data_IF_145754910295
#
_entry.id   IF_145754910295
#
_cell.length_a   1.000
_cell.length_b   1.000
_cell.length_c   1.000
_cell.angle_alpha   90.00
_cell.angle_beta   90.00
_cell.angle_gamma   90.00
#
_symmetry.space_group_name_H-M   'P 1'
#
loop_
_entity.id
_entity.type
_entity.pdbx_description
1 polymer ?
#
# COMPACT_ATOMS: atom_id res chain seq x y z
N UNK A 1 44.95 -2.34 48.88
CA UNK A 1 44.50 -2.55 49.52
C UNK A 1 43.14 -3.23 48.65
N UNK A 2 43.36 -4.38 48.42
CA UNK A 2 42.88 -5.90 48.68
C UNK A 2 41.45 -5.83 49.67
N UNK A 3 40.65 -6.35 49.24
CA UNK A 3 39.85 -7.35 49.75
C UNK A 3 38.22 -7.28 48.43
N UNK A 4 38.10 -8.74 47.58
CA UNK A 4 37.99 -10.20 48.44
C UNK A 4 36.17 -10.18 48.09
N UNK A 5 36.26 -10.96 47.07
CA UNK A 5 34.78 -11.65 46.56
C UNK A 5 34.21 -12.47 47.82
N UNK A 6 32.87 -12.48 47.78
CA UNK A 6 32.47 -13.74 48.24
C UNK A 6 31.97 -14.36 47.27
N UNK A 7 32.38 -15.91 46.95
CA UNK A 7 31.50 -16.96 46.17
C UNK A 7 30.15 -17.47 47.00
N UNK A 8 29.26 -17.75 46.81
CA UNK A 8 27.64 -18.32 46.84
C UNK A 8 27.27 -19.24 45.39
N UNK A 9 27.68 -20.75 46.22
CA UNK A 9 26.75 -21.34 45.29
C UNK A 9 25.48 -22.02 45.49
N UNK A 10 24.78 -21.43 44.40
CA UNK A 10 23.59 -22.21 44.59
C UNK A 10 22.89 -23.23 43.53
N UNK A 11 22.46 -24.56 43.95
CA UNK A 11 22.26 -25.18 43.06
C UNK A 11 21.28 -25.89 41.78
N UNK A 12 21.37 -26.35 41.02
CA UNK A 12 20.29 -26.75 40.17
C UNK A 12 19.66 -27.78 41.01
N UNK A 13 18.63 -27.33 40.58
CA UNK A 13 16.86 -28.51 41.06
C UNK A 13 15.86 -28.95 39.54
N UNK A 14 16.56 -30.08 38.66
CA UNK A 14 15.97 -30.11 37.92
C UNK A 14 14.42 -30.29 37.94
N UNK A 15 13.54 -30.10 36.95
CA UNK A 15 12.15 -30.17 36.75
C UNK A 15 11.10 -29.11 36.23
N UNK A 16 11.67 -28.82 34.43
CA UNK A 16 9.99 -28.92 33.44
C UNK A 16 9.93 -29.78 32.92
N UNK A 17 8.42 -30.03 32.23
CA UNK A 17 7.93 -31.02 31.94
C UNK A 17 7.69 -30.66 30.78
N UNK A 18 7.83 -30.96 29.44
CA UNK A 18 7.39 -31.25 27.97
C UNK A 18 6.32 -31.12 28.04
N UNK A 19 5.82 -29.94 27.23
CA UNK A 19 4.26 -30.72 26.34
C UNK A 19 4.75 -30.69 24.85
N UNK A 20 3.75 -31.96 24.72
CA UNK A 20 3.19 -31.83 23.13
C UNK A 20 3.90 -32.66 22.21
N UNK A 21 4.56 -33.56 22.61
CA UNK A 21 4.07 -34.63 20.98
C UNK A 21 2.89 -35.09 20.52
N UNK A 22 2.68 -34.50 19.49
CA UNK A 22 1.41 -34.91 18.28
C UNK A 22 2.17 -35.78 17.46
N UNK A 23 1.70 -37.13 17.85
CA UNK A 23 1.57 -38.04 16.70
C UNK A 23 1.38 -37.59 15.27
N UNK A 24 2.02 -37.93 13.96
CA UNK A 24 1.52 -37.83 12.79
C UNK A 24 1.54 -38.98 12.10
N UNK A 25 0.14 -39.31 11.76
CA UNK A 25 -0.30 -40.59 11.01
C UNK A 25 0.44 -41.14 9.86
N UNK A 26 0.90 -41.95 9.40
CA UNK A 26 1.89 -42.54 8.81
C UNK A 26 1.38 -42.66 7.52
N UNK A 27 2.35 -42.21 6.26
CA UNK A 27 1.93 -43.18 5.01
C UNK A 27 0.63 -42.13 4.10
N UNK A 28 1.01 -41.75 3.19
CA UNK A 28 0.24 -41.29 1.44
C UNK A 28 1.87 -41.43 1.01
N UNK A 29 1.72 -42.96 -0.09
CA UNK A 29 2.60 -42.87 -0.75
C UNK A 29 2.36 -41.72 -2.10
N UNK A 30 3.58 -41.26 -2.34
CA UNK A 30 3.56 -40.01 -3.44
C UNK A 30 3.48 -40.73 -4.91
N UNK A 31 2.29 -40.78 -5.51
CA UNK A 31 2.36 -40.65 -6.69
C UNK A 31 3.07 -39.66 -7.81
N UNK A 32 4.43 -40.01 -8.92
CA UNK A 32 4.70 -39.50 -9.57
C UNK A 32 4.61 -38.82 -10.37
N UNK A 33 3.34 -37.14 -9.94
CA UNK A 33 3.36 -36.48 -10.68
C UNK A 33 4.48 -35.78 -11.19
N UNK A 34 4.98 -35.87 -12.32
CA UNK A 34 6.37 -34.55 -12.86
C UNK A 34 5.91 -33.24 -12.50
N UNK A 35 6.68 -32.27 -12.74
CA UNK A 35 6.41 -30.84 -12.29
C UNK A 35 5.35 -30.45 -12.99
N UNK A 36 4.17 -29.53 -12.71
CA UNK A 36 3.67 -29.32 -13.90
C UNK A 36 4.65 -27.93 -14.67
N UNK A 37 3.97 -28.48 -15.89
CA UNK A 37 4.35 -27.30 -16.97
C UNK A 37 4.09 -26.27 -16.85
N UNK A 38 4.10 -25.21 -16.18
CA UNK A 38 3.72 -24.10 -15.86
C UNK A 38 3.87 -22.89 -17.45
N UNK A 39 2.58 -23.01 -18.55
CA UNK A 39 3.00 -22.36 -19.42
C UNK A 39 2.48 -21.11 -18.71
N UNK A 40 3.34 -19.88 -19.57
CA UNK A 40 3.22 -17.82 -19.49
C UNK A 40 1.47 -18.08 -19.03
N UNK A 41 0.62 -18.20 -18.84
CA UNK A 41 -1.13 -17.48 -18.62
C UNK A 41 -1.31 -16.11 -19.26
N UNK A 42 -1.40 -15.93 -20.20
CA UNK A 42 -1.77 -15.40 -21.25
C UNK A 42 -2.60 -14.04 -20.68
N UNK A 43 -3.29 -14.27 -19.46
CA UNK A 43 -4.00 -13.79 -18.02
C UNK A 43 -3.48 -12.97 -17.42
N UNK A 44 -2.13 -12.93 -17.43
CA UNK A 44 -1.18 -11.77 -16.47
C UNK A 44 -1.10 -10.46 -17.18
N UNK A 45 -1.53 -9.56 -16.74
CA UNK A 45 -0.96 -8.30 -16.99
C UNK A 45 0.29 -7.68 -17.15
N UNK A 46 1.63 -7.66 -17.67
CA UNK A 46 2.70 -7.24 -17.16
C UNK A 46 3.02 -5.64 -17.53
N UNK A 47 3.03 -5.00 -16.65
CA UNK A 47 3.08 -3.64 -16.28
C UNK A 47 4.73 -3.41 -16.20
N UNK A 48 5.13 -2.64 -17.38
CA UNK A 48 6.36 -1.88 -16.90
C UNK A 48 6.96 -0.97 -15.83
N UNK A 49 7.41 -0.64 -14.86
CA UNK A 49 7.70 0.67 -14.29
C UNK A 49 9.07 1.05 -14.89
N UNK A 50 9.25 1.97 -15.66
CA UNK A 50 10.52 2.54 -16.54
C UNK A 50 11.23 3.60 -15.18
N UNK A 51 11.84 3.96 -14.17
CA UNK A 51 12.63 5.22 -13.40
C UNK A 51 14.07 5.27 -13.70
N UNK A 52 14.67 6.79 -13.36
CA UNK A 52 15.82 7.20 -13.60
C UNK A 52 16.83 6.12 -13.33
N UNK A 53 16.23 5.69 -12.09
CA UNK A 53 17.35 4.45 -10.80
C UNK A 53 16.80 2.78 -10.89
N UNK A 54 15.88 2.49 -11.30
CA UNK A 54 15.34 1.43 -11.48
C UNK A 54 14.14 1.20 -12.75
N UNK A 55 14.38 -0.06 -12.37
CA UNK A 55 13.32 -0.59 -14.25
C UNK A 55 12.97 -2.10 -13.69
N UNK A 56 11.30 -2.36 -13.37
CA UNK A 56 10.83 -3.38 -12.92
C UNK A 56 9.52 -3.74 -13.53
N UNK A 57 9.04 -4.84 -13.55
CA UNK A 57 7.75 -4.99 -13.85
C UNK A 57 6.77 -5.49 -12.23
N UNK A 58 5.18 -4.94 -12.76
CA UNK A 58 4.28 -5.16 -11.90
C UNK A 58 3.87 -6.38 -12.70
N UNK A 59 3.18 -7.55 -12.23
CA UNK A 59 2.78 -8.09 -12.45
C UNK A 59 0.90 -8.14 -11.93
N UNK A 60 0.00 -8.53 -12.69
CA UNK A 60 -1.11 -7.97 -12.36
C UNK A 60 -2.38 -9.43 -12.77
N UNK A 61 -2.95 -10.09 -12.22
CA UNK A 61 -3.70 -11.29 -12.31
C UNK A 61 -4.10 -11.89 -11.36
N UNK A 62 -4.85 -13.09 -11.68
CA UNK A 62 -5.04 -14.11 -10.25
C UNK A 62 -3.95 -15.09 -10.47
N UNK A 63 -3.82 -16.13 -9.35
CA UNK A 63 -3.01 -17.39 -9.63
C UNK A 63 -1.25 -16.98 -9.61
N UNK A 64 -1.60 -15.33 -8.89
CA UNK A 64 0.33 -14.73 -8.87
C UNK A 64 0.84 -15.56 -8.02
N UNK A 65 0.39 -15.85 -6.79
CA UNK A 65 0.49 -16.12 -5.15
C UNK A 65 1.22 -18.16 -5.33
N UNK A 66 0.51 -18.73 -6.06
CA UNK A 66 0.83 -19.92 -5.95
C UNK A 66 2.02 -20.02 -7.49
N UNK A 67 1.96 -19.20 -8.11
CA UNK A 67 3.03 -19.38 -8.92
C UNK A 67 4.52 -18.39 -8.76
N UNK A 68 4.57 -17.77 -7.61
CA UNK A 68 5.34 -16.77 -7.12
C UNK A 68 7.17 -17.48 -7.32
N UNK A 69 7.16 -18.20 -6.60
CA UNK A 69 8.60 -18.54 -6.60
C UNK A 69 9.36 -18.90 -8.03
N UNK A 70 8.33 -19.68 -8.83
CA UNK A 70 9.47 -20.16 -10.65
C UNK A 70 8.82 -19.07 -11.12
N UNK A 71 8.33 -17.59 -11.03
CA UNK A 71 8.24 -15.72 -11.24
C UNK A 71 9.53 -15.31 -10.93
N UNK A 72 9.63 -15.59 -9.23
CA UNK A 72 10.92 -15.09 -9.06
C UNK A 72 12.49 -15.57 -9.73
N UNK A 73 12.19 -16.87 -9.75
CA UNK A 73 13.36 -17.77 -10.01
C UNK A 73 13.58 -16.75 -11.76
N UNK A 74 12.75 -16.39 -12.50
CA UNK A 74 13.00 -16.27 -13.99
C UNK A 74 13.70 -15.10 -13.84
N UNK A 75 12.99 -14.08 -13.04
CA UNK A 75 13.22 -12.68 -12.57
C UNK A 75 15.05 -12.56 -12.20
N UNK A 76 15.57 -13.17 -10.92
CA UNK A 76 16.87 -13.45 -10.30
C UNK A 76 17.51 -14.40 -11.24
N UNK A 77 17.42 -14.99 -11.98
CA UNK A 77 17.77 -15.76 -12.38
C UNK A 77 17.96 -17.33 -11.78
N UNK A 78 18.25 -17.18 -10.84
CA UNK A 78 17.71 -18.25 -9.62
C UNK A 78 17.36 -17.89 -8.13
N UNK A 79 16.46 -19.05 -7.49
CA UNK A 79 16.10 -18.57 -6.36
C UNK A 79 17.28 -18.45 -5.30
N UNK A 80 16.98 -17.53 -4.82
CA UNK A 80 18.08 -17.14 -3.75
C UNK A 80 18.41 -18.10 -2.58
N UNK A 81 19.43 -18.75 -1.95
CA UNK A 81 19.17 -19.39 -0.85
C UNK A 81 18.39 -19.40 1.02
N UNK A 82 18.28 -17.99 0.91
CA UNK A 82 18.24 -17.28 1.90
C UNK A 82 16.58 -16.52 1.54
N UNK A 83 15.31 -16.56 1.48
CA UNK A 83 13.91 -16.21 1.38
C UNK A 83 13.52 -15.74 3.20
N UNK A 84 13.10 -14.33 2.70
CA UNK A 84 12.45 -14.07 4.18
C UNK A 84 11.16 -13.45 3.52
N UNK A 85 10.14 -13.97 4.15
CA UNK A 85 8.43 -13.05 4.31
C UNK A 85 8.35 -12.47 5.37
N UNK A 86 7.88 -11.35 5.06
CA UNK A 86 7.38 -10.10 5.92
C UNK A 86 6.19 -10.01 6.00
N UNK A 87 5.12 -10.98 7.07
CA UNK A 87 3.88 -10.70 6.97
C UNK A 87 3.67 -10.33 8.10
N UNK A 88 1.84 -10.35 7.84
CA UNK A 88 1.30 -9.74 9.54
C UNK A 88 0.70 -11.43 9.67
N UNK A 89 0.54 -11.11 11.19
CA UNK A 89 -0.03 -12.96 11.46
C UNK A 89 -1.49 -13.34 10.66
N UNK A 90 -2.47 -12.36 10.33
CA UNK A 90 -3.69 -12.35 9.89
C UNK A 90 -3.67 -12.57 8.33
N UNK A 91 -2.62 -12.33 7.83
CA UNK A 91 -2.43 -12.00 5.84
C UNK A 91 -1.87 -13.89 5.72
N UNK A 92 -0.85 -14.04 6.80
CA UNK A 92 -0.74 -15.56 7.00
C UNK A 92 -1.47 -16.68 7.28
N UNK A 93 -2.41 -16.26 7.69
CA UNK A 93 -3.42 -17.57 8.17
C UNK A 93 -4.18 -17.50 7.16
N UNK A 94 -4.63 -16.56 6.45
CA UNK A 94 -5.29 -16.88 4.93
C UNK A 94 -4.68 -17.42 3.27
N UNK A 95 -3.52 -16.96 3.78
CA UNK A 95 -2.62 -17.16 2.10
C UNK A 95 -1.33 -17.67 2.67
N UNK A 96 -0.82 -17.63 3.93
CA UNK A 96 0.53 -18.19 3.67
C UNK A 96 1.07 -19.55 3.28
N UNK A 97 0.00 -20.46 3.46
CA UNK A 97 0.10 -21.46 2.98
C UNK A 97 -0.21 -22.25 1.11
N UNK A 98 -0.30 -21.09 0.95
CA UNK A 98 -0.33 -21.30 -0.91
C UNK A 98 0.45 -20.53 -1.36
N UNK A 99 1.03 -19.33 -0.28
CA UNK A 99 2.52 -19.17 -0.51
C UNK A 99 3.75 -19.80 -0.70
N UNK A 100 3.87 -20.81 0.48
CA UNK A 100 5.00 -21.84 0.69
C UNK A 100 4.50 -22.67 -0.43
N UNK A 101 3.66 -22.96 -0.66
CA UNK A 101 3.47 -24.38 -1.35
C UNK A 101 4.04 -24.16 -2.84
N UNK A 102 4.32 -22.77 -3.40
CA UNK A 102 4.63 -22.14 -4.87
C UNK A 102 6.60 -22.32 -4.52
N UNK A 103 7.21 -22.67 -3.35
CA UNK A 103 8.65 -22.48 -3.11
C UNK A 103 8.86 -24.46 -2.73
N UNK A 104 9.83 -24.64 -3.55
CA UNK A 104 10.96 -25.99 -3.33
C UNK A 104 11.19 -26.36 -1.94
N UNK A 105 11.71 -24.94 -0.99
CA UNK A 105 11.99 -25.37 0.73
C UNK A 105 11.14 -23.96 0.88
N UNK A 106 10.73 -24.19 2.71
CA UNK A 106 9.86 -23.09 3.13
C UNK A 106 10.30 -21.71 3.37
N UNK A 107 10.17 -20.48 3.33
CA UNK A 107 10.98 -19.33 3.29
C UNK A 107 10.94 -19.00 4.94
N UNK A 108 11.87 -18.36 5.38
CA UNK A 108 11.59 -18.16 6.92
C UNK A 108 10.65 -16.53 6.93
N UNK A 109 9.75 -16.96 7.39
CA UNK A 109 8.53 -15.84 7.93
C UNK A 109 9.21 -15.47 8.89
N UNK A 110 8.60 -13.68 8.87
CA UNK A 110 8.71 -12.97 10.39
C UNK A 110 7.59 -12.02 10.40
N UNK A 111 7.41 -11.67 11.12
CA UNK A 111 6.17 -11.57 11.53
C UNK A 111 5.79 -9.84 12.08
N UNK A 112 5.70 -8.98 11.20
CA UNK A 112 4.95 -7.51 11.60
C UNK A 112 3.83 -7.55 12.66
N UNK A 113 3.68 -6.84 13.33
CA UNK A 113 1.90 -6.46 14.11
C UNK A 113 1.55 -6.07 13.33
N UNK A 114 0.23 -6.07 13.26
CA UNK A 114 -0.69 -5.04 12.36
C UNK A 114 -1.03 -4.03 12.64
N UNK A 115 -1.11 -2.50 11.58
CA UNK A 115 -1.55 -1.21 12.08
C UNK A 115 -0.26 -0.39 12.10
N UNK A 116 -0.83 0.76 11.91
CA UNK A 116 -0.10 1.89 11.74
C UNK A 116 0.62 2.20 13.04
N UNK A 117 0.61 1.63 14.35
CA UNK A 117 1.60 1.96 15.54
C UNK A 117 2.88 1.07 15.43
N UNK A 118 2.85 -0.40 14.61
CA UNK A 118 3.96 -0.93 14.42
C UNK A 118 4.70 -0.41 13.02
N UNK A 119 4.36 0.77 12.33
CA UNK A 119 5.20 1.10 11.16
C UNK A 119 6.76 1.95 11.65
N UNK A 120 7.28 1.51 12.69
CA UNK A 120 8.59 1.78 13.11
C UNK A 120 9.44 1.13 13.01
N UNK A 121 10.53 2.22 13.78
CA UNK A 121 12.17 1.93 13.45
C UNK A 121 12.30 0.32 14.49
N UNK A 122 11.68 0.69 15.75
CA UNK A 122 12.00 -0.44 16.56
C UNK A 122 11.39 -1.93 15.73
N UNK A 123 10.06 -2.27 14.81
CA UNK A 123 9.44 -2.82 14.31
C UNK A 123 10.45 -3.34 13.09
N UNK A 124 11.31 -2.55 12.34
CA UNK A 124 12.61 -2.46 11.70
C UNK A 124 13.76 -3.74 12.19
N UNK A 125 14.18 -2.68 13.60
CA UNK A 125 15.36 -3.15 14.40
C UNK A 125 14.49 -4.98 14.79
N UNK A 126 13.48 -5.28 14.87
CA UNK A 126 13.70 -6.50 15.77
C UNK A 126 13.78 -7.41 14.27
N UNK A 127 13.17 -6.58 13.03
CA UNK A 127 12.80 -7.49 12.03
C UNK A 127 14.59 -7.94 11.06
N UNK A 128 15.13 -7.12 11.53
CA UNK A 128 16.42 -7.23 11.45
C UNK A 128 17.40 -7.79 11.85
N UNK A 129 17.33 -7.64 13.27
CA UNK A 129 17.80 -8.54 14.50
C UNK A 129 17.15 -10.32 14.00
N UNK A 130 16.28 -10.47 13.69
CA UNK A 130 15.50 -11.98 12.82
C UNK A 130 16.35 -12.39 11.78
N UNK A 131 16.58 -11.57 11.14
CA UNK A 131 17.03 -12.14 9.72
C UNK A 131 18.73 -12.15 9.93
N UNK A 132 19.34 -11.98 10.97
CA UNK A 132 20.53 -11.97 10.97
C UNK A 132 20.66 -13.47 12.20
N UNK A 133 19.96 -13.60 12.73
CA UNK A 133 19.66 -14.73 13.33
C UNK A 133 19.41 -15.80 12.44
N UNK A 134 18.93 -15.67 11.73
CA UNK A 134 17.92 -16.90 10.71
C UNK A 134 19.45 -16.82 9.49
N UNK A 135 20.36 -16.36 9.55
CA UNK A 135 21.37 -16.70 8.87
C UNK A 135 21.12 -15.71 7.41
N UNK A 136 20.90 -14.85 7.53
CA UNK A 136 20.49 -13.68 6.64
C UNK A 136 21.86 -13.02 5.82
N UNK A 137 22.42 -12.81 4.37
CA UNK A 137 23.33 -12.61 4.50
C UNK A 137 23.18 -11.19 3.01
N UNK A 138 23.85 -10.85 1.94
CA UNK A 138 23.46 -10.11 1.36
C UNK A 138 23.09 -10.63 -0.41
N UNK A 139 23.00 -12.13 -0.36
CA UNK A 139 22.26 -12.85 -1.91
C UNK A 139 21.10 -13.02 -1.23
N UNK A 140 20.58 -12.47 0.10
CA UNK A 140 19.02 -12.86 0.97
C UNK A 140 17.93 -12.11 -0.43
N UNK A 141 17.17 -13.07 -0.44
CA UNK A 141 15.86 -12.32 -1.03
C UNK A 141 14.47 -11.83 0.16
N UNK A 142 14.24 -10.71 -0.05
CA UNK A 142 12.77 -10.53 0.55
C UNK A 142 11.74 -10.41 0.42
N UNK A 143 10.49 -11.12 1.16
CA UNK A 143 9.23 -10.60 0.13
C UNK A 143 8.42 -10.23 1.26
N UNK A 144 7.97 -9.07 0.58
CA UNK A 144 7.15 -8.12 1.29
C UNK A 144 5.76 -8.61 1.08
N UNK A 145 4.91 -9.45 2.07
CA UNK A 145 3.33 -10.24 1.69
C UNK A 145 2.93 -9.51 2.88
N UNK A 146 1.58 -8.48 2.40
CA UNK A 146 0.64 -7.61 2.95
C UNK A 146 0.64 -6.43 2.06
N UNK A 147 -0.60 -5.60 2.69
CA UNK A 147 -0.60 -4.02 2.46
C UNK A 147 0.05 -3.37 2.96
N UNK A 148 -0.22 -1.69 2.63
CA UNK A 148 0.81 -1.04 2.29
C UNK A 148 1.94 -1.07 3.75
N UNK A 149 1.18 -1.30 5.00
CA UNK A 149 2.04 -1.24 6.06
C UNK A 149 3.52 -1.76 5.61
N UNK A 150 3.18 -3.15 5.43
CA UNK A 150 3.68 -4.32 5.08
C UNK A 150 4.99 -3.91 4.25
N UNK A 151 4.52 -3.63 3.13
CA UNK A 151 4.78 -2.95 1.86
C UNK A 151 6.60 -1.69 2.02
N UNK A 152 5.82 -0.86 3.13
CA UNK A 152 6.62 -0.18 3.10
C UNK A 152 8.02 -0.14 4.40
N UNK A 153 7.75 -1.01 5.74
CA UNK A 153 8.77 -1.98 6.44
C UNK A 153 9.53 -2.19 6.02
N UNK A 154 8.58 -3.61 4.85
CA UNK A 154 9.66 -4.82 4.45
C UNK A 154 10.11 -4.61 3.03
N UNK A 155 10.12 -3.25 2.88
CA UNK A 155 11.01 -2.66 1.55
C UNK A 155 12.25 -1.91 2.49
N UNK A 156 11.98 -0.72 3.71
CA UNK A 156 12.97 -0.26 4.92
C UNK A 156 13.92 -1.60 4.95
N UNK A 157 13.15 -2.42 5.61
CA UNK A 157 14.12 -3.13 6.11
C UNK A 157 14.93 -4.01 4.85
N UNK A 158 14.68 -4.45 3.51
CA UNK A 158 15.39 -4.60 2.32
C UNK A 158 16.37 -3.65 2.43
N UNK A 159 16.09 -2.23 2.35
CA UNK A 159 16.73 -1.26 1.88
C UNK A 159 18.34 -1.37 2.78
N UNK A 160 18.13 -1.74 4.22
CA UNK A 160 18.80 -1.06 5.17
C UNK A 160 19.69 -2.34 5.57
N UNK A 161 19.25 -4.09 5.50
CA UNK A 161 19.83 -5.04 5.60
C UNK A 161 20.46 -5.16 4.71
N UNK A 162 22.08 -5.39 5.52
CA UNK A 162 23.49 -5.24 4.89
C UNK A 162 23.62 -4.21 3.48
N UNK A 163 23.19 -3.09 3.89
CA UNK A 163 23.40 -1.72 3.16
C UNK A 163 22.31 -2.24 1.95
N UNK A 164 21.68 -2.87 1.46
CA UNK A 164 20.44 -3.15 0.49
C UNK A 164 20.53 -4.61 0.26
N UNK A 165 19.32 -5.10 0.18
CA UNK A 165 19.46 -6.70 -0.05
C UNK A 165 18.07 -6.43 -1.57
N UNK A 166 18.03 -7.75 -2.44
CA UNK A 166 16.94 -7.39 -3.14
C UNK A 166 15.53 -7.63 -2.48
N UNK A 167 14.29 -7.38 -3.13
CA UNK A 167 13.27 -7.53 -2.69
C UNK A 167 12.02 -7.61 -3.22
N UNK A 168 11.14 -8.49 -3.75
CA UNK A 168 9.67 -8.44 -4.09
C UNK A 168 8.31 -7.94 -2.95
N UNK A 169 7.04 -7.40 -3.78
CA UNK A 169 6.07 -6.86 -3.11
C UNK A 169 5.52 -8.13 -3.73
N UNK A 170 4.46 -8.45 -2.90
CA UNK A 170 3.00 -9.17 -2.94
C UNK A 170 1.94 -8.70 -1.85
N UNK A 171 1.47 -7.36 -2.66
CA UNK A 171 0.34 -6.30 -2.05
C UNK A 171 -0.65 -7.11 -1.97
N UNK A 172 -1.56 -7.32 -0.88
CA UNK A 172 -2.50 -8.07 -0.23
C UNK A 172 -3.70 -6.59 -0.22
N UNK A 173 -3.83 -6.00 -0.55
CA UNK A 173 -5.18 -4.68 -0.20
C UNK A 173 -5.06 -4.23 -1.44
N UNK A 174 -6.23 -3.86 -1.60
CA UNK A 174 -6.27 -2.79 -3.17
C UNK A 174 -5.56 -1.79 -3.01
N UNK A 175 -5.57 -1.08 -2.40
CA UNK A 175 -4.92 0.45 -2.32
C UNK A 175 -3.52 -0.08 -2.55
N UNK A 176 -3.00 -0.66 -1.75
CA UNK A 176 -1.75 -1.66 -2.04
C UNK A 176 -1.25 -2.15 -3.64
N UNK A 177 -2.13 -2.74 -3.93
CA UNK A 177 -1.88 -2.96 -5.50
C UNK A 177 -2.16 -1.84 -6.34
N UNK A 178 -2.64 -0.63 -6.56
CA UNK A 178 -2.98 -0.18 -7.48
C UNK A 178 -2.23 1.63 -7.01
N UNK A 179 -1.47 1.67 -5.61
CA UNK A 179 -0.60 2.70 -5.44
C UNK A 179 0.60 2.07 -4.27
N UNK A 180 0.49 2.30 -3.23
CA UNK A 180 1.87 1.76 -2.34
C UNK A 180 2.97 1.20 -2.53
N UNK A 181 2.57 -0.43 -3.70
CA UNK A 181 3.26 -0.89 -3.83
C UNK A 181 4.54 0.19 -5.44
N UNK A 182 3.85 0.86 -6.31
CA UNK A 182 4.60 1.56 -7.13
C UNK A 182 5.12 2.42 -6.26
N UNK A 183 6.88 3.11 -7.31
CA UNK A 183 7.51 4.52 -7.12
C UNK A 183 8.26 3.99 -5.89
N UNK A 184 8.62 2.85 -5.44
CA UNK A 184 10.00 2.57 -4.43
C UNK A 184 9.96 3.35 -2.91
N UNK A 185 9.19 4.28 -2.61
CA UNK A 185 9.21 5.05 -1.52
C UNK A 185 8.88 4.07 -0.05
N UNK A 186 9.81 3.54 0.55
CA UNK A 186 9.78 3.03 2.01
C UNK A 186 10.27 3.60 3.14
N UNK A 187 9.38 2.87 3.91
CA UNK A 187 9.96 3.72 5.82
C UNK A 187 8.86 4.06 6.62
N UNK A 188 8.96 4.37 7.83
CA UNK A 188 8.85 3.85 9.00
C UNK A 188 8.04 5.34 9.49
N UNK A 189 7.16 5.58 10.57
CA UNK A 189 6.79 6.42 10.88
C UNK A 189 7.79 7.01 12.33
N UNK A 190 7.64 8.30 12.93
CA UNK A 190 8.42 8.80 14.08
C UNK A 190 6.98 9.37 14.71
N UNK A 191 7.40 9.74 16.35
CA UNK A 191 6.23 10.52 17.00
C UNK A 191 5.89 11.75 16.18
N UNK A 192 6.59 12.26 15.35
CA UNK A 192 6.41 13.61 14.99
C UNK A 192 5.42 13.41 14.15
N UNK A 193 5.48 12.55 12.89
CA UNK A 193 4.72 12.02 11.96
C UNK A 193 4.72 11.22 11.24
N UNK A 194 4.00 10.64 10.14
CA UNK A 194 4.08 9.44 8.98
C UNK A 194 5.29 9.76 8.30
N UNK A 195 5.83 8.75 7.91
CA UNK A 195 7.11 8.35 6.96
C UNK A 195 7.75 9.28 6.87
N UNK A 196 8.43 9.61 7.95
CA UNK A 196 9.17 10.66 7.99
C UNK A 196 11.00 10.15 7.89
N UNK A 197 10.83 9.12 7.97
CA UNK A 197 12.03 7.73 7.97
C UNK A 197 11.76 7.02 6.79
N UNK A 198 12.84 7.24 5.80
CA UNK A 198 12.68 6.01 4.55
C UNK A 198 13.67 6.17 3.72
N UNK A 199 13.55 5.49 3.15
CA UNK A 199 14.27 5.39 1.48
C UNK A 199 13.58 5.05 0.09
N UNK A 200 14.42 5.37 -1.16
CA UNK A 200 13.97 4.91 -2.20
C UNK A 200 14.44 4.00 -2.74
N UNK A 201 14.11 2.42 -2.33
CA UNK A 201 14.42 1.14 -2.67
C UNK A 201 13.33 0.56 -3.68
N UNK A 202 13.50 0.19 -4.83
CA UNK A 202 12.36 -0.36 -5.70
C UNK A 202 12.37 -1.73 -5.65
N UNK A 203 11.33 -2.62 -5.73
CA UNK A 203 11.13 -3.91 -5.85
C UNK A 203 12.32 -4.64 -7.00
N UNK A 204 12.39 -5.59 -6.88
CA UNK A 204 12.80 -6.36 -8.26
C UNK A 204 11.28 -7.06 -8.86
N UNK A 205 10.34 -7.22 -8.77
CA UNK A 205 8.89 -7.20 -9.40
C UNK A 205 8.07 -6.93 -8.26
N UNK A 206 6.32 -6.46 -8.62
CA UNK A 206 5.35 -6.31 -7.99
C UNK A 206 4.64 -7.63 -8.48
N UNK A 207 3.86 -8.40 -7.15
CA UNK A 207 3.27 -8.97 -8.18
C UNK A 207 1.65 -8.92 -6.64
N UNK A 208 0.77 -8.38 -8.12
CA UNK A 208 -0.45 -8.40 -7.87
C UNK A 208 -1.46 -9.30 -7.90
N UNK A 209 -1.74 -9.99 -7.12
CA UNK A 209 -2.72 -11.07 -6.98
C UNK A 209 -3.90 -10.62 -6.76
N UNK A 210 -5.19 -10.69 -8.01
CA UNK A 210 -6.15 -10.22 -7.57
C UNK A 210 -6.91 -11.42 -7.02
N UNK A 211 -7.20 -12.65 -6.25
CA UNK A 211 -7.65 -13.63 -5.68
C UNK A 211 -7.49 -13.49 -4.30
N UNK A 212 -5.98 -12.69 -4.18
CA UNK A 212 -5.64 -12.01 -2.30
C UNK A 212 -7.00 -11.48 -1.94
N UNK A 213 -7.70 -10.24 -3.12
CA UNK A 213 -8.79 -9.51 -2.84
C UNK A 213 -10.25 -9.96 -2.18
N UNK A 214 -10.44 -11.32 -2.64
CA UNK A 214 -11.26 -12.07 -2.26
C UNK A 214 -11.46 -12.19 -0.31
N UNK A 215 -10.75 -11.93 0.21
CA UNK A 215 -10.89 -11.86 1.96
C UNK A 215 -10.79 -10.44 2.36
N UNK A 216 -10.45 -9.83 1.27
CA UNK A 216 -9.88 -8.26 1.69
C UNK A 216 -11.99 -7.74 2.50
N UNK A 217 -11.64 -7.00 3.09
CA UNK A 217 -12.76 -6.25 3.90
C UNK A 217 -13.75 -5.80 2.65
N UNK A 218 -14.78 -5.50 2.54
CA UNK A 218 -15.35 -4.40 1.95
C UNK A 218 -15.10 -2.88 1.80
N UNK A 219 -14.84 -2.86 3.00
CA UNK A 219 -14.86 -1.09 3.43
C UNK A 219 -13.13 -1.00 2.97
N UNK A 220 -12.63 -2.09 2.77
CA UNK A 220 -11.09 -1.72 2.74
C UNK A 220 -11.00 -1.43 1.37
N UNK A 221 -11.50 -2.66 0.61
CA UNK A 221 -11.72 -2.65 -0.92
C UNK A 221 -12.16 -1.49 -1.34
N UNK A 222 -13.05 -0.67 -0.93
CA UNK A 222 -13.72 0.40 -1.45
C UNK A 222 -13.05 1.84 -0.94
N UNK A 223 -12.58 1.69 -0.05
CA UNK A 223 -11.43 2.84 0.62
C UNK A 223 -10.19 2.80 -0.55
N UNK A 224 -9.92 1.62 -0.68
CA UNK A 224 -8.48 1.74 -2.07
C UNK A 224 -9.09 1.91 -3.10
N UNK A 225 -10.61 1.70 -3.87
CA UNK A 225 -11.00 2.37 -5.30
C UNK A 225 -10.88 3.47 -5.34
N UNK A 226 -10.82 4.37 -4.27
CA UNK A 226 -11.16 5.59 -4.19
C UNK A 226 -9.17 6.37 -4.88
N UNK A 227 -8.29 5.65 -4.57
CA UNK A 227 -7.14 5.47 -5.42
C UNK A 227 -7.15 5.32 -6.89
N UNK A 228 -7.72 4.70 -7.41
CA UNK A 228 -8.24 4.30 -8.26
C UNK A 228 -9.04 5.69 -9.33
N UNK A 229 -10.20 6.03 -8.27
CA UNK A 229 -10.93 7.55 -8.89
C UNK A 229 -10.37 8.46 -9.00
N UNK A 230 -9.18 8.34 -8.07
CA UNK A 230 -8.52 9.66 -8.00
C UNK A 230 -7.43 9.64 -9.13
N UNK A 231 -6.89 8.05 -9.73
CA UNK A 231 -5.95 7.91 -10.64
C UNK A 231 -6.71 8.21 -12.39
N UNK A 232 -8.05 8.37 -12.40
CA UNK A 232 -9.03 8.21 -13.21
C UNK A 232 -8.90 10.02 -13.58
N UNK A 233 -9.49 10.34 -12.36
CA UNK A 233 -9.43 11.90 -12.28
C UNK A 233 -8.36 12.68 -12.90
N UNK A 234 -7.01 12.42 -12.64
CA UNK A 234 -5.91 12.94 -12.41
C UNK A 234 -5.30 12.93 -14.15
N UNK A 235 -5.24 11.67 -14.53
CA UNK A 235 -4.42 11.40 -15.84
C UNK A 235 -5.39 10.45 -16.89
N UNK A 236 -6.44 9.50 -16.24
CA UNK A 236 -7.47 8.87 -17.44
C UNK A 236 -8.73 8.72 -17.32
N UNK A 237 -9.37 9.27 -18.41
CA UNK A 237 -10.59 9.51 -18.35
C UNK A 237 -11.45 8.28 -18.85
N UNK A 238 -10.03 7.49 -19.56
CA UNK A 238 -10.89 6.18 -20.06
C UNK A 238 -11.19 5.07 -18.96
N UNK A 239 -10.65 5.28 -17.62
CA UNK A 239 -10.77 4.72 -16.60
C UNK A 239 -12.06 5.12 -15.46
N UNK A 240 -12.14 6.83 -16.00
CA UNK A 240 -13.32 7.27 -15.14
C UNK A 240 -14.38 6.48 -16.02
N UNK A 241 -15.09 6.76 -17.21
CA UNK A 241 -15.74 5.76 -17.78
C UNK A 241 -16.39 4.31 -17.12
N UNK A 242 -14.79 3.82 -17.55
CA UNK A 242 -14.87 2.01 -17.38
C UNK A 242 -15.37 2.22 -15.76
N UNK A 243 -14.90 2.74 -14.71
CA UNK A 243 -15.23 2.45 -13.85
C UNK A 243 -16.93 3.03 -13.25
N UNK A 244 -17.19 3.95 -14.12
CA UNK A 244 -19.25 4.12 -14.15
C UNK A 244 -19.63 3.14 -14.39
N UNK A 245 -19.06 2.74 -15.91
CA UNK A 245 -20.20 1.36 -16.75
C UNK A 245 -19.74 0.16 -15.96
N UNK A 246 -19.08 0.10 -14.93
CA UNK A 246 -18.98 -1.30 -14.67
C UNK A 246 -18.28 -1.39 -13.35
N UNK A 247 -19.27 -0.36 -12.64
CA UNK A 247 -19.07 -0.53 -10.81
C UNK A 247 -19.85 -1.81 -10.43
N UNK A 248 -20.64 -2.07 -10.68
CA UNK A 248 -21.70 -3.43 -10.08
C UNK A 248 -20.74 -4.84 -10.02
N UNK A 249 -19.30 -4.62 -11.54
CA UNK A 249 -19.12 -5.68 -11.51
C UNK A 249 -17.59 -5.67 -10.56
N UNK A 250 -16.96 -4.33 -10.91
CA UNK A 250 -16.11 -4.00 -9.90
C UNK A 250 -16.14 -4.16 -7.98
N UNK A 251 -17.52 -3.81 -7.67
CA UNK A 251 -18.16 -3.81 -6.02
C UNK A 251 -18.04 -5.57 -5.61
N UNK A 252 -18.43 -6.09 -6.78
CA UNK A 252 -18.94 -7.43 -7.04
C UNK A 252 -17.01 -8.75 -6.73
N UNK A 253 -16.66 -7.85 -6.97
CA UNK A 253 -15.32 -8.13 -7.49
C UNK A 253 -14.97 -9.39 -8.34
N UNK A 254 -15.70 -9.31 -9.43
CA UNK A 254 -15.11 -9.66 -10.34
C UNK A 254 -13.79 -9.02 -11.05
N UNK A 255 -13.03 -10.79 -11.21
CA UNK A 255 -11.68 -10.74 -11.15
C UNK A 255 -10.99 -10.00 -13.23
N UNK A 256 -11.94 -9.90 -13.86
CA UNK A 256 -11.27 -9.44 -15.16
C UNK A 256 -11.73 -7.70 -14.97
N UNK A 257 -12.64 -7.42 -14.12
CA UNK A 257 -13.20 -6.00 -13.88
C UNK A 257 -12.10 -5.09 -12.98
N UNK A 258 -11.86 -6.08 -11.77
CA UNK A 258 -10.83 -5.52 -10.71
C UNK A 258 -9.83 -5.73 -11.47
N UNK A 259 -8.93 -6.39 -12.44
CA UNK A 259 -7.50 -6.69 -13.12
C UNK A 259 -7.81 -5.51 -14.02
N UNK A 260 -8.88 -4.86 -15.26
CA UNK A 260 -8.23 -3.86 -15.66
C UNK A 260 -8.25 -2.50 -15.02
N UNK A 261 -8.92 -2.26 -13.83
CA UNK A 261 -8.67 -1.22 -12.78
C UNK A 261 -7.81 -1.47 -11.97
N UNK A 262 -7.10 -2.09 -11.80
CA UNK A 262 -5.57 -2.40 -10.96
C UNK A 262 -4.56 -2.00 -12.42
N UNK A 263 -4.72 -2.49 -13.40
CA UNK A 263 -3.60 -2.41 -14.37
C UNK A 263 -3.76 -0.95 -14.90
N UNK A 264 -4.66 -0.47 -15.09
CA UNK A 264 -4.75 0.89 -15.51
C UNK A 264 -4.86 1.93 -14.39
N UNK A 265 -4.50 1.43 -13.09
CA UNK A 265 -4.12 2.30 -11.94
C UNK A 265 -3.28 2.41 -11.97
N UNK A 266 -2.16 1.00 -12.43
CA UNK A 266 -0.59 1.15 -11.98
C UNK A 266 0.14 1.69 -13.56
N UNK A 267 -0.58 1.37 -14.68
CA UNK A 267 0.20 2.02 -15.36
C UNK A 267 -0.24 3.97 -15.27
N UNK A 268 -0.81 4.18 -15.10
CA UNK A 268 -0.91 5.72 -15.01
C UNK A 268 -0.21 5.99 -13.78
N UNK A 269 -0.10 5.42 -12.65
CA UNK A 269 1.17 5.68 -11.29
C UNK A 269 2.76 5.83 -12.10
N UNK A 270 2.56 4.35 -12.72
CA UNK A 270 3.92 4.00 -13.42
C UNK A 270 4.37 5.35 -14.41
N UNK A 271 3.61 5.78 -15.28
CA UNK A 271 3.63 6.66 -16.50
C UNK A 271 4.06 8.48 -15.25
N UNK A 272 3.30 8.41 -14.11
CA UNK A 272 3.45 9.75 -13.48
C UNK A 272 5.40 9.85 -12.61
N UNK A 273 5.12 8.46 -12.30
CA UNK A 273 6.67 7.97 -11.54
C UNK A 273 7.87 8.07 -12.47
N UNK A 274 7.60 7.66 -13.57
CA UNK A 274 8.87 7.57 -14.48
C UNK A 274 9.11 9.18 -14.92
N UNK A 275 8.43 9.99 -15.06
CA UNK A 275 8.84 11.18 -15.43
C UNK A 275 9.16 12.33 -13.87
N UNK A 276 9.04 11.41 -12.96
CA UNK A 276 9.37 12.12 -11.47
C UNK A 276 9.12 11.47 -10.71
N UNK A 277 10.28 10.80 -11.23
CA UNK A 277 10.55 9.63 -9.35
C UNK A 277 10.52 9.96 -7.55
N UNK A 278 11.00 11.02 -7.40
CA UNK A 278 11.31 11.72 -6.33
C UNK A 278 10.36 12.91 -6.01
N UNK A 279 9.29 12.97 -6.77
CA UNK A 279 8.24 13.87 -6.35
C UNK A 279 8.35 15.46 -6.37
N UNK A 280 9.44 15.98 -6.93
CA UNK A 280 10.24 17.08 -7.39
C UNK A 280 9.23 18.11 -8.35
N UNK A 281 7.62 17.93 -8.71
CA UNK A 281 6.95 18.65 -9.31
C UNK A 281 6.04 17.90 -9.75
N UNK A 282 5.74 17.26 -11.39
CA UNK A 282 4.69 16.21 -11.80
C UNK A 282 4.20 15.11 -11.17
N UNK A 283 4.98 14.31 -10.18
CA UNK A 283 4.28 13.51 -8.98
C UNK A 283 3.35 13.67 -7.76
N UNK A 284 3.43 15.31 -7.48
CA UNK A 284 2.80 16.11 -6.71
C UNK A 284 1.18 15.74 -6.74
N UNK A 285 0.75 15.82 -8.58
CA UNK A 285 -0.65 15.43 -8.93
C UNK A 285 -1.56 14.35 -8.57
N UNK A 286 -0.60 13.36 -8.06
CA UNK A 286 -0.81 12.30 -7.17
C UNK A 286 -1.32 12.67 -6.08
N UNK A 287 -1.60 13.47 -5.31
CA UNK A 287 -1.93 14.42 -3.92
C UNK A 287 -3.19 14.76 -4.29
N UNK A 288 -4.11 14.93 -5.41
CA UNK A 288 -5.35 14.99 -5.11
C UNK A 288 -6.19 14.81 -4.33
N UNK A 289 -7.14 15.35 -3.81
CA UNK A 289 -7.63 15.42 -2.52
C UNK A 289 -6.93 14.77 -0.91
N UNK A 290 -5.57 14.83 -1.23
CA UNK A 290 -4.56 14.38 0.00
C UNK A 290 -4.22 15.23 1.05
N UNK A 291 -4.58 16.53 0.79
CA UNK A 291 -4.37 18.16 0.96
C UNK A 291 -5.72 18.46 2.56
N UNK A 292 -7.03 17.85 2.05
CA UNK A 292 -7.87 17.74 3.18
C UNK A 292 -7.70 16.24 3.99
N UNK A 293 -7.62 15.12 3.14
CA UNK A 293 -7.80 13.71 3.26
C UNK A 293 -6.65 13.78 4.28
N UNK A 294 -5.90 14.53 4.62
CA UNK A 294 -4.43 14.77 5.32
C UNK A 294 -4.79 15.20 7.10
N UNK A 295 -5.70 16.07 6.68
CA UNK A 295 -6.62 16.89 7.96
C UNK A 295 -7.56 16.09 8.22
N UNK A 296 -8.49 15.37 7.50
CA UNK A 296 -9.58 14.45 8.35
C UNK A 296 -8.83 13.37 9.15
N UNK A 297 -7.06 12.76 8.64
CA UNK A 297 -6.82 11.59 9.30
C UNK A 297 -5.93 12.85 10.82
N UNK A 298 -5.42 13.34 10.52
CA UNK A 298 -4.99 14.05 11.50
C UNK A 298 -5.95 14.13 12.79
N UNK A 299 -7.21 15.05 12.04
CA UNK A 299 -8.36 15.56 13.64
C UNK A 299 -8.57 14.24 13.88
N UNK A 300 -9.13 13.27 13.12
CA UNK A 300 -9.61 12.10 13.77
C UNK A 300 -8.33 11.05 14.32
N UNK A 301 -7.21 11.76 14.55
CA UNK A 301 -5.88 10.74 15.20
C UNK A 301 -5.86 9.57 14.66
N UNK A 302 -5.77 9.29 12.58
CA UNK A 302 -5.81 8.37 12.08
C UNK A 302 -6.75 6.76 12.73
N UNK A 303 -7.33 7.37 13.33
CA UNK A 303 -8.51 6.11 13.75
C UNK A 303 -9.72 5.91 13.46
N UNK A 304 -10.21 6.86 12.87
CA UNK A 304 -11.88 7.04 12.43
C UNK A 304 -11.71 6.22 10.67
N UNK A 305 -11.28 7.22 10.06
CA UNK A 305 -10.99 6.25 8.57
C UNK A 305 -10.43 5.91 7.87
N UNK A 306 -10.54 5.30 7.34
CA UNK A 306 -9.63 4.84 6.54
C UNK A 306 -9.15 5.63 5.53
N UNK A 307 -7.82 5.62 4.95
CA UNK A 307 -6.82 6.51 3.92
C UNK A 307 -7.66 6.92 2.86
N UNK A 308 -8.60 5.81 2.06
CA UNK A 308 -8.91 6.40 0.94
C UNK A 308 -10.58 6.93 1.46
N UNK A 309 -10.64 6.39 2.07
CA UNK A 309 -12.26 7.03 3.08
C UNK A 309 -12.06 9.33 3.09
N UNK A 310 -10.89 9.25 3.48
CA UNK A 310 -10.39 9.83 3.69
C UNK A 310 -9.98 11.33 2.80
N UNK A 311 -9.24 10.49 1.60
CA UNK A 311 -8.87 11.25 0.27
C UNK A 311 -10.45 11.63 -0.33
N UNK A 312 -10.94 10.28 -0.29
CA UNK A 312 -12.89 10.52 -0.89
C UNK A 312 -13.33 11.82 -0.16
N UNK A 313 -13.26 12.21 0.57
CA UNK A 313 -13.71 13.35 1.58
C UNK A 313 -13.15 14.31 0.50
N UNK A 314 -11.70 14.07 0.51
CA UNK A 314 -10.62 15.52 0.00
C UNK A 314 -11.17 15.89 -1.11
N UNK A 315 -11.15 14.50 -1.91
CA UNK A 315 -11.53 14.93 -3.70
C UNK A 315 -12.45 15.81 -3.74
N UNK A 316 -13.46 15.69 -3.17
CA UNK A 316 -15.12 16.38 -3.54
C UNK A 316 -14.63 18.01 -2.95
N UNK A 317 -14.00 17.90 -1.84
CA UNK A 317 -13.41 19.45 -1.42
C UNK A 317 -12.53 19.82 -2.79
N UNK A 318 -11.45 19.18 -3.33
CA UNK A 318 -10.58 19.69 -4.55
C UNK A 318 -11.42 19.56 -5.91
N UNK A 319 -12.82 18.80 -5.54
CA UNK A 319 -13.72 19.29 -6.91
C UNK A 319 -14.41 20.55 -7.05
N UNK A 320 -14.85 20.75 -5.81
CA UNK A 320 -15.54 22.01 -5.35
C UNK A 320 -14.86 23.34 -5.33
N UNK A 321 -13.36 23.11 -5.10
CA UNK A 321 -12.26 24.35 -5.81
C UNK A 321 -11.89 24.31 -7.19
N UNK A 322 -12.54 22.92 -7.93
CA UNK A 322 -12.09 23.20 -9.54
C UNK A 322 -13.69 24.34 -10.11
N UNK A 323 -14.82 23.68 -9.46
CA UNK A 323 -15.88 24.31 -10.02
C UNK A 323 -15.35 25.97 -9.52
N UNK A 324 -15.42 26.27 -8.64
CA UNK A 324 -15.36 27.81 -8.44
C UNK A 324 -14.38 28.38 -9.07
N UNK A 325 -13.53 27.89 -9.15
CA UNK A 325 -11.81 28.41 -9.90
C UNK A 325 -12.70 28.01 -11.71
N UNK A 326 -13.50 27.28 -12.14
CA UNK A 326 -14.19 27.06 -13.40
C UNK A 326 -12.74 26.09 -14.30
N UNK A 327 -12.21 25.53 -13.39
CA UNK A 327 -11.32 24.33 -14.01
C UNK A 327 -12.12 23.04 -14.85
N UNK A 328 -13.00 22.81 -13.86
CA UNK A 328 -14.08 21.87 -14.17
C UNK A 328 -15.32 22.50 -14.66
N UNK A 329 -16.17 22.29 -15.66
CA UNK A 329 -17.17 22.78 -15.65
C UNK A 329 -18.60 22.01 -14.42
N UNK A 330 -19.86 22.79 -14.33
CA UNK A 330 -20.45 22.27 -13.20
C UNK A 330 -21.27 20.44 -13.50
N UNK A 331 -21.16 19.99 -15.08
CA UNK A 331 -21.31 18.97 -15.60
C UNK A 331 -20.34 17.90 -15.15
N UNK A 332 -19.42 18.29 -15.15
CA UNK A 332 -18.25 17.10 -14.70
C UNK A 332 -18.03 17.62 -13.13
N UNK A 333 -18.42 18.58 -12.68
CA UNK A 333 -18.03 18.32 -10.80
C UNK A 333 -18.79 17.12 -10.59
N UNK A 334 -20.58 17.27 -11.18
CA UNK A 334 -21.65 16.47 -10.94
C UNK A 334 -21.04 15.34 -10.83
N UNK A 335 -20.97 14.87 -12.33
CA UNK A 335 -20.19 13.47 -12.63
C UNK A 335 -18.94 12.70 -12.10
N UNK A 336 -18.01 14.00 -11.53
CA UNK A 336 -17.24 13.29 -10.86
C UNK A 336 -17.20 12.81 -9.03
N UNK A 337 -18.27 13.69 -8.47
CA UNK A 337 -18.74 13.50 -7.16
C UNK A 337 -19.74 12.53 -7.22
N UNK A 338 -20.77 12.26 -8.56
CA UNK A 338 -21.22 10.71 -8.42
C UNK A 338 -20.39 9.56 -8.59
N UNK A 339 -19.40 9.75 -9.18
CA UNK A 339 -18.73 8.71 -9.56
C UNK A 339 -18.12 8.59 -8.13
N UNK A 340 -17.25 9.40 -7.25
CA UNK A 340 -17.14 9.21 -5.70
C UNK A 340 -17.88 8.52 -4.77
N UNK A 341 -19.00 8.89 -4.96
CA UNK A 341 -20.05 8.61 -3.85
C UNK A 341 -20.42 6.88 -4.55
N UNK A 342 -20.47 6.76 -5.91
CA UNK A 342 -20.86 5.23 -6.28
C UNK A 342 -19.82 3.86 -5.93
N UNK A 343 -18.45 4.66 -5.41
CA UNK A 343 -17.45 3.77 -4.87
C UNK A 343 -18.10 4.07 -2.83
N UNK A 344 -18.85 4.70 -2.85
CA UNK A 344 -18.74 4.72 -1.02
C UNK A 344 -19.70 3.68 -0.49
N UNK A 345 -19.94 3.69 0.75
CA UNK A 345 -20.72 5.28 1.78
C UNK A 345 -19.02 5.75 2.06
N UNK A 346 -19.19 6.93 1.75
CA UNK A 346 -17.86 7.34 2.65
C UNK A 346 -18.42 8.06 4.45
N UNK A 347 -18.01 7.84 5.14
CA UNK A 347 -18.19 7.66 6.74
C UNK A 347 -18.81 9.29 6.98
N UNK A 348 -19.82 9.45 7.41
CA UNK A 348 -19.66 10.63 8.21
C UNK A 348 -19.17 11.63 8.75
N UNK A 349 -19.21 12.98 8.87
CA UNK A 349 -18.04 13.98 9.42
C UNK A 349 -18.45 14.81 9.87
N UNK A 350 -18.21 15.07 11.58
CA UNK A 350 -18.82 15.80 12.48
C UNK A 350 -17.71 16.78 12.82
N UNK A 351 -17.33 17.49 12.39
CA UNK A 351 -16.11 18.78 12.22
C UNK A 351 -16.50 19.82 11.85
N UNK A 352 -15.89 21.06 12.36
CA UNK A 352 -15.96 22.75 11.92
C UNK A 352 -14.83 22.45 10.69
N UNK A 353 -15.96 23.30 9.82
CA UNK A 353 -14.64 23.59 8.98
C UNK A 353 -13.43 24.39 9.17
N UNK A 354 -13.42 25.46 9.86
CA UNK A 354 -12.03 25.78 10.70
C UNK A 354 -10.97 24.93 11.03
N UNK A 355 -11.65 24.22 12.04
CA UNK A 355 -10.57 22.91 12.52
C UNK A 355 -9.44 22.05 11.29
N UNK A 356 -10.35 21.97 10.37
CA UNK A 356 -10.32 20.83 9.16
C UNK A 356 -9.15 21.82 8.46
N UNK A 357 -9.70 22.78 8.16
CA UNK A 357 -8.89 24.12 7.40
C UNK A 357 -7.13 24.59 7.76
N UNK A 358 -7.14 24.73 9.84
CA UNK A 358 -6.28 24.85 10.22
C UNK A 358 -5.57 23.45 9.93
N UNK A 359 -5.86 23.08 10.40
CA UNK A 359 -5.03 21.49 10.17
C UNK A 359 -4.57 21.61 8.47
N UNK A 360 -4.69 21.70 7.76
CA UNK A 360 -4.25 21.71 6.53
C UNK A 360 -2.66 22.48 6.31
N UNK A 361 -2.61 23.82 7.37
CA UNK A 361 -2.26 24.09 7.76
C UNK A 361 0.00 23.13 8.16
N UNK A 362 -0.82 21.75 8.70
CA UNK A 362 0.57 21.37 9.25
C UNK A 362 1.61 20.63 7.41
N UNK A 363 1.12 20.74 6.52
CA UNK A 363 1.65 20.41 4.87
C UNK A 363 2.22 21.49 4.73
N UNK A 364 1.82 22.97 4.96
CA UNK A 364 2.27 23.84 4.91
C UNK A 364 4.02 23.72 5.65
N UNK A 365 4.28 23.78 6.72
CA UNK A 365 5.60 23.64 7.21
C UNK A 365 6.07 22.13 6.64
N UNK A 366 5.76 21.23 6.20
CA UNK A 366 6.72 20.28 5.30
C UNK A 366 7.30 20.94 4.19
N UNK A 367 6.31 22.12 3.51
CA UNK A 367 6.49 22.28 1.72
C UNK A 367 6.83 23.65 1.93
N UNK A 368 8.13 23.99 2.96
CA UNK A 368 8.64 25.14 2.90
C UNK A 368 8.17 26.44 2.78
N UNK A 369 6.78 26.39 3.38
CA UNK A 369 6.31 27.34 3.51
C UNK A 369 4.88 27.56 2.73
N UNK A 370 4.79 26.82 1.70
CA UNK A 370 4.24 27.60 0.60
C UNK A 370 2.71 26.06 0.75
N UNK A 371 1.30 26.21 0.83
CA UNK A 371 0.33 25.39 1.01
C UNK A 371 0.03 24.87 -0.88
N UNK A 372 0.36 23.84 -1.52
CA UNK A 372 0.06 23.42 -2.42
C UNK A 372 -1.52 22.24 -2.71
N UNK A 373 -1.80 22.73 -3.42
CA UNK A 373 -3.74 22.10 -3.55
C UNK A 373 -3.48 21.51 -5.40
N UNK A 374 -3.64 20.02 -5.31
CA UNK A 374 -4.24 19.57 -6.18
C UNK A 374 -5.52 19.57 -7.13
N UNK A 375 -6.19 20.97 -8.13
CA UNK A 375 -7.52 20.36 -8.91
C UNK A 375 -7.23 20.29 -10.01
N UNK A 376 -8.81 19.36 -10.06
CA UNK A 376 -8.92 18.51 -11.60
C UNK A 376 -9.03 19.74 -12.38
N UNK A 377 -8.57 19.37 -14.06
CA UNK A 377 -8.66 20.40 -15.17
C UNK A 377 -9.24 19.53 -16.01
N UNK A 378 -10.48 19.31 -16.19
CA UNK A 378 -11.40 19.11 -16.96
C UNK A 378 -11.50 17.34 -16.25
N UNK A 379 -11.87 16.28 -16.96
CA UNK A 379 -11.53 15.05 -16.81
C UNK A 379 -10.47 14.18 -16.83
N UNK A 380 -9.48 13.47 -16.68
CA UNK A 380 -8.13 13.17 -17.03
C UNK A 380 -7.03 13.95 -16.91
N UNK A 381 -7.60 15.04 -16.50
CA UNK A 381 -6.00 16.10 -15.89
C UNK A 381 -6.23 16.29 -14.78
N UNK A 382 -4.59 17.38 -14.09
CA UNK A 382 -5.25 17.84 -12.90
C UNK A 382 -3.65 19.03 -12.86
N UNK A 383 -3.92 19.94 -11.81
CA UNK A 383 -2.74 20.71 -11.97
C UNK A 383 -2.44 20.67 -10.77
N UNK A 384 -1.07 21.50 -10.17
CA UNK A 384 -0.78 22.35 -8.92
C UNK A 384 -1.05 23.60 -9.18
N UNK A 385 -1.80 23.95 -7.78
CA UNK A 385 -2.21 25.49 -7.24
C UNK A 385 -1.11 26.06 -6.07
N UNK A 386 -0.68 27.01 -5.86
CA UNK A 386 -0.34 27.36 -4.63
C UNK A 386 -1.16 28.88 -4.23
N UNK A 387 -2.11 29.24 -4.51
CA UNK A 387 -2.76 30.42 -4.41
C UNK A 387 -4.41 30.27 -3.90
N UNK A 388 -4.69 29.06 -3.22
CA UNK A 388 -5.98 28.72 -2.74
C UNK A 388 -6.38 29.53 -1.48
N UNK A 389 -6.78 30.63 -1.33
CA UNK A 389 -7.24 31.89 -0.55
C UNK A 389 -7.60 30.64 1.05
N UNK A 390 -7.37 31.12 2.73
CA UNK A 390 -8.12 30.51 3.42
C UNK A 390 -10.03 30.70 3.14
N UNK A 391 -10.74 31.71 2.76
CA UNK A 391 -12.15 31.67 2.65
C UNK A 391 -12.19 30.58 1.46
N UNK A 392 -11.59 30.33 0.30
CA UNK A 392 -12.00 29.74 -0.98
C UNK A 392 -11.47 27.83 -0.52
N UNK A 393 -10.71 27.82 0.43
CA UNK A 393 -10.75 26.97 1.37
C UNK A 393 -11.37 26.51 2.25
N UNK A 394 -12.17 27.33 3.05
CA UNK A 394 -13.20 27.16 3.88
C UNK A 394 -14.64 26.84 2.77
N UNK A 395 -14.86 27.81 2.12
CA UNK A 395 -16.09 27.01 1.05
C UNK A 395 -15.91 25.86 0.76
N UNK A 396 -15.05 24.95 0.08
CA UNK A 396 -14.82 23.91 -0.21
C UNK A 396 -14.94 22.73 0.63
N UNK A 397 -14.55 23.45 1.90
CA UNK A 397 -14.61 21.97 3.28
C UNK A 397 -15.72 22.36 3.76
N UNK A 398 -16.69 23.29 3.78
CA UNK A 398 -17.86 23.71 4.39
C UNK A 398 -19.04 22.38 3.22
N UNK A 399 -18.95 23.01 2.01
CA UNK A 399 -19.83 22.26 1.12
C UNK A 399 -18.88 20.66 1.50
N UNK A 400 -18.10 20.22 1.16
CA UNK A 400 -17.48 19.19 1.73
C UNK A 400 -18.29 18.32 2.83
N UNK A 401 -18.35 19.02 4.24
CA UNK A 401 -18.85 18.68 5.17
C UNK A 401 -20.86 19.03 5.28
N UNK A 402 -21.28 19.47 4.45
CA UNK A 402 -22.75 19.55 4.42
C UNK A 402 -23.08 18.16 3.50
N UNK A 403 -22.23 18.08 2.56
CA UNK A 403 -22.68 16.24 1.69
C UNK A 403 -22.10 15.26 2.68
N UNK A 404 -21.48 15.50 3.98
CA UNK A 404 -21.18 14.72 4.55
C UNK A 404 -22.16 14.07 5.59
N UNK A 405 -23.24 14.93 5.67
CA UNK A 405 -24.05 14.84 6.72
C UNK A 405 -25.48 14.57 6.21
N UNK A 406 -25.44 14.98 4.67
CA UNK A 406 -27.01 14.93 4.23
C UNK A 406 -27.25 13.39 3.55
N UNK A 407 -26.26 12.76 3.58
CA UNK A 407 -26.20 11.42 2.91
C UNK A 407 -26.14 10.39 4.35
N UNK A 408 -27.11 10.12 4.73
CA UNK A 408 -27.49 9.33 6.01
C UNK A 408 -28.29 8.07 5.34
#
# INVERSE_FOLDING_TARGET
MRDAFPSGSCGFSDTCPDPFLFLLPTSVTASSLGPPSFTIDDSVQTIRVDTPSAQYNVFAGSGLLASLAPRIQRIAGKLPRRIFVVTSPEIWALWGSTLVASFPESPITLFLAPGEPHKTLASVEKLLRQMVVAGGDRSSLLIAFGGGIVGDVGGFVAATFMRGIPYVQVPTTFLSQVDSSVGGKTGVNLPEGKNLVGSFHHPLAVFADIDVLGTLPSRELRAGLMESVKAGIIRDRALVRYMEENSNQILRRDSKALEKVIAASIRMKAGVVHRDERENGLRMILNLGHTVGHAIEQVTRYKVLLHGEAVGWGMIAALYLGLQRRTISAQQFQRLEDLIHLYGPLPPLKFRAAKLVAATNADKKNAGGVRRFVLPIGIGDAGVVEDVGQEELLAAVNYMLMQARERR
#
